data_IF_863591793363
#
_entry.id   IF_863591793363
#
_cell.length_a   1.000
_cell.length_b   1.000
_cell.length_c   1.000
_cell.angle_alpha   90.00
_cell.angle_beta   90.00
_cell.angle_gamma   90.00
#
_symmetry.space_group_name_H-M   'P 1'
#
loop_
_entity.id
_entity.type
_entity.pdbx_description
1 polymer ?
#
# COMPACT_ATOMS: atom_id res chain seq x y z
N UNK A 1 10.79 43.54 0.54
CA UNK A 1 11.95 44.03 1.58
C UNK A 1 11.69 42.95 2.53
N UNK A 2 11.04 41.64 2.01
CA UNK A 2 11.57 40.74 2.94
C UNK A 2 12.06 39.29 2.26
N UNK A 3 12.95 39.24 1.30
CA UNK A 3 13.49 38.35 0.59
C UNK A 3 15.24 38.18 0.54
N UNK A 4 15.62 39.27 0.97
CA UNK A 4 17.29 39.28 1.26
C UNK A 4 17.67 39.13 2.80
N UNK A 5 16.69 38.62 3.57
CA UNK A 5 17.20 37.85 4.81
C UNK A 5 17.20 36.28 4.66
N UNK A 6 17.03 35.81 3.88
CA UNK A 6 17.09 34.39 3.82
C UNK A 6 18.92 33.85 2.72
N UNK A 7 19.25 34.64 2.37
CA UNK A 7 20.31 34.67 2.07
C UNK A 7 21.64 34.28 2.63
N UNK A 8 21.58 35.73 3.53
CA UNK A 8 22.43 35.47 4.27
C UNK A 8 22.73 34.46 5.59
N UNK A 9 21.57 33.48 5.87
CA UNK A 9 21.70 32.63 6.82
C UNK A 9 22.30 30.89 5.84
N UNK A 10 22.02 30.99 4.63
CA UNK A 10 21.74 30.04 3.86
C UNK A 10 24.01 30.01 3.66
N UNK A 11 24.15 31.32 3.75
CA UNK A 11 25.92 31.36 3.35
C UNK A 11 26.50 31.44 4.56
N UNK A 12 25.88 32.10 5.79
CA UNK A 12 26.47 31.55 6.83
C UNK A 12 26.00 29.55 7.78
N UNK A 13 25.49 29.27 7.14
CA UNK A 13 25.16 27.64 7.37
C UNK A 13 26.24 26.62 6.43
N UNK A 14 26.11 27.65 5.09
CA UNK A 14 27.97 26.90 4.25
C UNK A 14 29.14 27.49 4.53
N UNK A 15 29.55 28.56 5.45
CA UNK A 15 30.42 28.52 5.98
C UNK A 15 31.16 28.06 7.00
N UNK A 16 30.14 27.96 7.82
CA UNK A 16 29.96 26.79 9.08
C UNK A 16 30.92 25.13 8.74
N UNK A 17 30.17 24.83 7.44
CA UNK A 17 30.43 23.82 7.13
C UNK A 17 32.14 23.35 6.07
N UNK A 18 32.38 24.73 5.91
CA UNK A 18 34.11 24.80 5.16
C UNK A 18 35.01 25.13 6.27
N UNK A 19 34.93 24.77 7.80
CA UNK A 19 36.00 24.54 8.83
C UNK A 19 36.14 23.60 9.68
N UNK A 20 36.94 22.81 9.18
CA UNK A 20 37.61 21.18 9.61
C UNK A 20 36.77 20.41 9.78
N UNK A 21 37.37 19.36 9.19
CA UNK A 21 36.45 17.94 8.75
C UNK A 21 35.75 17.44 7.80
N UNK A 22 35.61 18.33 6.87
CA UNK A 22 34.85 18.74 5.46
C UNK A 22 35.02 17.61 4.97
N UNK A 23 35.45 16.86 5.19
CA UNK A 23 36.11 15.17 3.77
C UNK A 23 35.39 14.26 4.42
N UNK A 24 35.32 14.00 5.96
CA UNK A 24 34.66 13.16 6.65
C UNK A 24 32.40 12.94 6.46
N UNK A 25 32.64 14.22 6.79
CA UNK A 25 31.25 14.91 7.08
C UNK A 25 30.01 15.03 5.24
N UNK A 26 31.03 15.00 4.66
CA UNK A 26 30.05 14.82 2.86
C UNK A 26 30.37 13.36 2.24
N UNK A 27 30.81 13.10 2.50
CA UNK A 27 30.73 11.49 2.70
C UNK A 27 29.75 10.65 3.15
N UNK A 28 29.54 11.64 4.17
CA UNK A 28 27.82 10.81 5.19
C UNK A 28 26.42 10.91 4.75
N UNK A 29 26.30 11.82 3.31
CA UNK A 29 25.01 11.90 3.24
C UNK A 29 24.63 10.70 2.26
N UNK A 30 24.36 9.85 3.00
CA UNK A 30 24.18 9.02 1.91
C UNK A 30 22.44 8.77 1.29
N UNK A 31 23.09 9.17 0.18
CA UNK A 31 22.02 9.25 -1.03
C UNK A 31 21.69 8.24 -1.96
N UNK A 32 20.69 8.07 -2.08
CA UNK A 32 20.72 7.21 -3.29
C UNK A 32 21.35 7.30 -5.02
N UNK A 33 22.05 6.30 -5.45
CA UNK A 33 23.12 6.67 -6.45
C UNK A 33 22.56 5.61 -7.57
N UNK A 34 21.67 6.26 -8.50
CA UNK A 34 21.52 5.94 -9.81
C UNK A 34 22.98 5.74 -10.98
N UNK A 35 23.55 5.05 -11.22
CA UNK A 35 24.69 4.79 -12.34
C UNK A 35 23.97 5.78 -13.72
N UNK A 36 23.46 4.38 -13.91
CA UNK A 36 22.40 4.47 -15.41
C UNK A 36 20.26 4.54 -15.00
N UNK A 37 20.42 4.78 -16.37
CA UNK A 37 18.72 5.21 -16.06
C UNK A 37 18.46 4.64 -18.00
N UNK A 38 17.34 3.86 -17.56
CA UNK A 38 16.65 3.34 -19.19
C UNK A 38 15.34 3.09 -18.75
N UNK A 39 14.87 3.94 -20.03
CA UNK A 39 13.08 3.87 -20.04
C UNK A 39 12.92 2.59 -20.97
N UNK A 40 12.46 1.68 -20.79
CA UNK A 40 12.30 0.42 -21.47
C UNK A 40 10.94 0.41 -22.50
N UNK A 41 11.36 0.05 -23.79
CA UNK A 41 10.26 -0.12 -24.62
C UNK A 41 9.16 -1.34 -24.91
N UNK A 42 9.96 -2.68 -23.70
CA UNK A 42 8.67 -3.94 -23.31
C UNK A 42 9.21 -4.05 -22.43
N UNK A 43 7.94 -5.07 -21.78
CA UNK A 43 8.49 -5.93 -20.16
C UNK A 43 9.53 -6.77 -20.69
N UNK A 44 9.50 -7.28 -21.69
CA UNK A 44 10.99 -8.38 -21.76
C UNK A 44 12.67 -7.87 -21.74
N UNK A 45 12.18 -6.91 -22.21
CA UNK A 45 13.67 -6.01 -22.07
C UNK A 45 13.51 -5.33 -20.48
N UNK A 46 12.64 -4.84 -20.11
CA UNK A 46 12.38 -4.82 -18.47
C UNK A 46 12.48 -5.62 -17.29
N UNK A 47 12.10 -7.21 -18.09
CA UNK A 47 12.12 -8.31 -17.23
C UNK A 47 14.17 -8.86 -17.60
N UNK A 48 14.98 -8.72 -18.49
CA UNK A 48 16.59 -8.96 -18.78
C UNK A 48 17.35 -8.28 -17.97
N UNK A 49 16.68 -6.98 -18.23
CA UNK A 49 17.29 -5.91 -16.87
C UNK A 49 17.70 -5.78 -15.81
N UNK A 50 16.17 -6.31 -14.84
CA UNK A 50 15.96 -6.71 -13.80
C UNK A 50 16.46 -7.59 -13.31
N UNK A 51 16.96 -8.49 -14.24
CA UNK A 51 17.69 -9.53 -13.30
C UNK A 51 19.36 -9.69 -13.04
N UNK A 52 19.75 -8.61 -13.30
CA UNK A 52 21.25 -7.65 -12.37
C UNK A 52 20.58 -7.47 -11.20
N UNK A 53 21.26 -7.90 -10.22
CA UNK A 53 20.90 -8.13 -8.57
C UNK A 53 21.34 -6.54 -8.43
N UNK A 54 21.68 -5.67 -8.98
CA UNK A 54 22.22 -3.81 -8.53
C UNK A 54 20.94 -3.45 -9.18
N UNK A 55 20.40 -3.70 -10.41
CA UNK A 55 19.38 -2.93 -11.29
C UNK A 55 18.33 -2.87 -10.36
N UNK A 56 16.97 -1.79 -10.28
CA UNK A 56 15.86 -1.57 -9.82
C UNK A 56 15.21 -0.93 -10.67
N UNK A 57 13.58 -1.74 -11.06
CA UNK A 57 12.87 -1.46 -11.26
C UNK A 57 12.46 0.01 -10.36
N UNK A 58 12.23 0.85 -11.03
CA UNK A 58 11.58 2.27 -10.53
C UNK A 58 9.74 3.06 -10.19
N UNK A 59 9.40 3.13 -10.02
CA UNK A 59 7.80 3.47 -9.98
C UNK A 59 7.84 5.33 -9.49
N UNK A 60 7.20 5.54 -8.74
CA UNK A 60 7.15 7.10 -8.58
C UNK A 60 8.33 7.43 -7.59
N UNK A 61 9.31 6.83 -6.97
CA UNK A 61 10.61 6.84 -6.44
C UNK A 61 10.63 7.34 -4.74
N UNK A 62 9.35 7.59 -4.50
CA UNK A 62 8.82 8.46 -3.17
C UNK A 62 9.70 7.63 -1.94
N UNK A 63 10.04 6.15 -2.28
CA UNK A 63 10.91 5.76 -0.91
C UNK A 63 11.73 5.39 -1.22
N UNK A 64 12.26 5.09 -2.54
CA UNK A 64 13.74 4.46 -3.36
C UNK A 64 14.40 5.79 -2.76
N UNK A 65 14.23 7.05 -2.80
CA UNK A 65 14.87 8.79 -3.01
C UNK A 65 15.33 8.92 -1.61
N UNK A 66 14.82 8.40 -0.78
CA UNK A 66 15.22 8.52 0.95
C UNK A 66 16.14 7.26 1.25
N UNK A 67 16.33 6.56 0.32
CA UNK A 67 17.44 5.41 0.91
C UNK A 67 18.61 5.68 0.43
N UNK A 68 19.44 4.52 0.96
CA UNK A 68 21.24 5.05 0.78
C UNK A 68 21.86 3.74 -0.62
N UNK A 69 20.90 3.56 -1.41
CA UNK A 69 21.17 2.42 -2.53
C UNK A 69 21.96 3.28 -3.14
N UNK A 70 23.27 1.81 -3.97
CA UNK A 70 23.23 2.25 -4.86
C UNK A 70 23.27 1.10 -6.28
N UNK A 71 22.47 1.97 -6.84
CA UNK A 71 21.70 1.11 -7.94
C UNK A 71 22.52 1.77 -9.47
N UNK A 72 22.55 0.21 -10.02
CA UNK A 72 23.68 0.52 -11.45
C UNK A 72 22.58 0.61 -12.23
N UNK A 73 21.28 0.34 -12.15
CA UNK A 73 20.47 0.80 -13.26
C UNK A 73 18.83 0.84 -13.25
N UNK A 74 18.56 2.30 -13.24
CA UNK A 74 17.31 2.08 -12.84
C UNK A 74 16.74 2.31 -13.83
N UNK A 75 15.33 1.31 -14.00
CA UNK A 75 14.83 0.95 -15.07
C UNK A 75 13.27 1.36 -14.94
N UNK A 76 12.51 1.96 -16.24
CA UNK A 76 11.42 2.97 -15.90
C UNK A 76 10.74 2.31 -16.89
N UNK A 77 9.41 1.68 -16.44
CA UNK A 77 8.20 1.01 -17.10
C UNK A 77 7.16 2.42 -17.47
N UNK A 78 7.16 3.87 -17.19
CA UNK A 78 6.48 4.74 -17.65
C UNK A 78 6.13 4.66 -19.23
N UNK A 79 7.03 3.62 -20.13
CA UNK A 79 6.50 4.02 -21.55
C UNK A 79 5.85 2.88 -22.05
N UNK A 80 5.60 2.03 -21.14
CA UNK A 80 4.79 0.66 -21.28
C UNK A 80 3.45 0.61 -21.06
N UNK A 81 2.55 2.17 -21.33
CA UNK A 81 0.97 2.14 -20.50
C UNK A 81 0.45 1.85 -19.64
N UNK A 82 1.42 1.20 -18.51
CA UNK A 82 0.98 0.60 -17.31
C UNK A 82 0.23 1.31 -16.30
N UNK A 83 -0.15 2.55 -16.58
CA UNK A 83 -0.19 4.22 -15.71
C UNK A 83 -1.96 4.04 -15.64
N UNK A 84 -2.79 3.30 -16.23
CA UNK A 84 -4.12 3.38 -16.28
C UNK A 84 -5.02 2.66 -15.78
N UNK A 85 -6.49 2.53 -15.21
CA UNK A 85 -7.51 1.34 -14.74
C UNK A 85 -8.30 1.18 -15.89
N UNK A 86 -8.62 0.08 -16.19
CA UNK A 86 -9.24 -0.03 -16.92
C UNK A 86 -10.37 -1.22 -16.45
N UNK A 87 -11.57 -0.93 -16.76
CA UNK A 87 -12.70 -0.91 -16.82
C UNK A 87 -13.68 -2.10 -17.45
N UNK A 88 -14.15 -3.02 -16.94
CA UNK A 88 -15.59 -4.02 -17.78
C UNK A 88 -15.92 -4.45 -17.34
N UNK A 89 -17.20 -5.05 -17.40
CA UNK A 89 -18.51 -5.53 -15.98
C UNK A 89 -17.64 -6.77 -15.08
N UNK A 90 -16.68 -7.59 -15.53
CA UNK A 90 -16.41 -8.49 -14.68
C UNK A 90 -15.26 -7.74 -13.54
N UNK A 91 -14.16 -6.72 -13.94
CA UNK A 91 -13.02 -6.91 -13.31
C UNK A 91 -12.74 -5.38 -13.82
N UNK A 92 -12.11 -4.82 -12.52
CA UNK A 92 -10.73 -3.89 -12.55
C UNK A 92 -9.15 -4.08 -13.19
N UNK A 93 -8.79 -3.87 -14.00
CA UNK A 93 -7.28 -4.08 -14.33
C UNK A 93 -6.64 -2.62 -14.25
N UNK A 94 -5.60 -2.70 -13.25
CA UNK A 94 -5.17 -1.97 -12.64
C UNK A 94 -3.74 -1.52 -13.17
N UNK A 95 -2.87 -0.84 -13.67
CA UNK A 95 -1.49 -1.08 -14.06
C UNK A 95 -0.60 -0.08 -12.85
N UNK A 96 0.43 -1.27 -12.81
CA UNK A 96 1.53 -1.07 -11.96
C UNK A 96 2.17 0.18 -11.81
N UNK A 97 1.98 1.49 -12.60
CA UNK A 97 2.49 2.23 -12.61
C UNK A 97 1.11 3.49 -12.32
N UNK A 98 -0.13 2.94 -12.38
CA UNK A 98 -1.22 3.68 -11.85
C UNK A 98 -1.13 4.32 -10.17
N UNK A 99 -1.02 5.77 -10.09
CA UNK A 99 -0.42 6.68 -9.61
C UNK A 99 -1.73 6.67 -7.98
N UNK A 100 -1.32 6.82 -7.46
CA UNK A 100 -2.22 6.48 -5.83
C UNK A 100 -2.91 7.44 -5.99
N UNK A 101 -2.96 8.55 -6.28
CA UNK A 101 -4.17 10.00 -6.73
C UNK A 101 -5.22 9.33 -7.45
N UNK A 102 -4.73 8.34 -8.76
CA UNK A 102 -5.46 8.14 -9.74
C UNK A 102 -6.34 6.72 -9.30
N UNK A 103 -6.11 5.84 -8.50
CA UNK A 103 -7.11 5.02 -7.64
C UNK A 103 -7.38 5.90 -6.52
N UNK A 104 -7.16 6.71 -5.77
CA UNK A 104 -7.97 7.78 -4.83
C UNK A 104 -9.85 8.21 -5.92
N UNK A 105 -9.38 8.54 -7.03
CA UNK A 105 -10.25 9.19 -7.69
C UNK A 105 -10.89 8.50 -8.54
N UNK A 106 -10.49 6.96 -9.08
CA UNK A 106 -11.75 6.16 -9.52
C UNK A 106 -12.73 6.00 -9.44
N UNK A 107 -13.59 6.72 -9.85
CA UNK A 107 -15.48 6.56 -9.79
C UNK A 107 -15.60 5.19 -10.05
N UNK A 108 -15.35 4.30 -10.70
CA UNK A 108 -16.47 3.24 -10.40
C UNK A 108 -15.05 2.49 -9.64
N UNK A 109 -14.20 2.24 -8.56
CA UNK A 109 -13.61 1.54 -7.79
C UNK A 109 -14.19 2.18 -6.33
N UNK A 110 -14.49 3.77 -6.42
CA UNK A 110 -15.21 4.08 -5.12
C UNK A 110 -16.50 3.79 -5.37
N UNK A 111 -17.12 3.61 -6.24
CA UNK A 111 -18.67 3.08 -6.00
C UNK A 111 -18.54 1.67 -6.23
N UNK A 112 -18.17 0.66 -6.57
CA UNK A 112 -17.75 -0.64 -6.07
C UNK A 112 -17.56 -0.88 -4.86
N UNK A 113 -16.42 -0.38 -4.20
CA UNK A 113 -16.03 -0.07 -2.56
C UNK A 113 -16.91 0.29 -1.74
N UNK A 114 -18.00 1.52 -2.12
CA UNK A 114 -18.74 1.78 -1.09
C UNK A 114 -17.79 2.99 -0.46
N UNK A 115 -16.79 3.57 -1.18
CA UNK A 115 -15.47 4.67 -0.89
C UNK A 115 -14.36 4.15 -0.05
N UNK A 116 -14.27 2.88 0.25
CA UNK A 116 -13.40 1.97 0.95
C UNK A 116 -11.85 1.98 0.17
N UNK A 117 -11.76 1.81 -0.73
CA UNK A 117 -10.70 2.27 -1.74
C UNK A 117 -10.02 3.77 -1.71
N UNK A 118 -10.57 4.64 -1.80
CA UNK A 118 -10.52 6.33 -1.78
C UNK A 118 -9.89 6.14 -0.23
N UNK A 119 -10.70 5.61 1.00
CA UNK A 119 -10.59 5.85 2.37
C UNK A 119 -9.10 5.52 2.46
N UNK A 120 -8.82 3.77 1.91
CA UNK A 120 -7.35 3.72 2.16
C UNK A 120 -6.22 4.16 1.57
N UNK A 121 -6.38 5.23 0.52
CA UNK A 121 -5.34 6.19 0.19
C UNK A 121 -5.17 7.16 0.84
N UNK A 122 -6.51 7.66 0.74
CA UNK A 122 -6.59 9.38 1.04
C UNK A 122 -5.55 10.06 2.22
N UNK A 123 -5.37 9.42 3.23
CA UNK A 123 -4.22 9.94 3.95
C UNK A 123 -3.01 9.13 4.11
N UNK A 124 -2.41 8.58 3.14
CA UNK A 124 -0.57 8.53 2.10
C UNK A 124 -0.59 9.96 2.41
N UNK A 125 0.15 10.21 3.24
CA UNK A 125 1.21 11.53 3.57
C UNK A 125 -0.13 12.79 2.67
N UNK A 126 0.36 13.22 1.72
CA UNK A 126 -0.56 14.26 0.96
C UNK A 126 -0.53 14.09 -0.74
N UNK A 127 -1.34 14.64 -1.33
CA UNK A 127 -1.83 15.16 -2.83
C UNK A 127 -0.55 14.57 -3.83
N UNK A 128 0.62 15.57 -3.57
CA UNK A 128 1.94 15.67 -3.90
C UNK A 128 2.34 14.29 -3.78
N UNK A 129 2.28 13.68 -2.81
CA UNK A 129 3.01 12.23 -3.07
C UNK A 129 2.40 10.98 -3.52
N UNK A 130 0.89 11.37 -3.04
CA UNK A 130 -0.10 10.70 -3.80
C UNK A 130 -0.05 10.42 -5.99
N UNK A 131 0.00 11.48 -5.81
CA UNK A 131 0.72 11.88 -7.30
C UNK A 131 1.97 11.19 -8.12
N UNK A 132 2.76 10.69 -6.93
CA UNK A 132 4.20 10.25 -7.57
C UNK A 132 3.64 8.88 -7.25
N UNK A 133 3.47 8.44 -5.87
CA UNK A 133 3.85 7.05 -5.61
C UNK A 133 2.24 6.02 -6.67
N UNK A 134 3.14 4.84 -6.75
CA UNK A 134 2.58 3.67 -7.79
C UNK A 134 1.83 2.76 -6.99
N UNK A 135 0.54 1.93 -7.34
CA UNK A 135 0.21 1.34 -6.87
C UNK A 135 1.32 0.14 -6.84
N UNK A 136 1.76 -0.26 -7.52
CA UNK A 136 2.82 -1.03 -8.39
C UNK A 136 3.85 -1.16 -7.14
N UNK A 137 4.45 0.14 -6.53
CA UNK A 137 5.39 0.32 -5.41
C UNK A 137 5.08 -0.08 -4.25
N UNK A 138 3.50 0.35 -4.08
CA UNK A 138 2.82 -0.02 -3.16
C UNK A 138 2.43 -1.81 -2.80
N UNK A 139 2.61 -2.05 -3.55
CA UNK A 139 2.04 -4.01 -3.66
C UNK A 139 3.27 -4.68 -3.52
N UNK A 140 4.12 -4.00 -4.22
CA UNK A 140 5.31 -5.24 -4.64
C UNK A 140 6.25 -5.19 -3.53
N UNK A 141 6.29 -4.13 -2.63
CA UNK A 141 6.90 -3.97 -1.37
C UNK A 141 6.23 -5.14 -0.02
N UNK A 142 5.25 -5.52 -0.48
CA UNK A 142 4.84 -6.35 0.55
C UNK A 142 4.96 -5.64 1.87
N UNK A 143 5.05 -4.72 1.52
CA UNK A 143 5.53 -3.76 3.19
C UNK A 143 3.84 -3.93 4.46
N UNK A 144 4.17 -4.34 5.38
CA UNK A 144 2.95 -4.47 6.71
C UNK A 144 2.17 -3.14 7.21
N UNK A 145 2.80 -2.04 6.86
CA UNK A 145 2.12 -1.42 6.83
C UNK A 145 1.21 -0.51 6.00
N UNK A 146 1.47 -1.31 4.60
CA UNK A 146 0.73 -0.70 3.45
C UNK A 146 -0.27 -0.59 3.43
N UNK A 147 -1.40 0.28 3.30
CA UNK A 147 -2.50 0.81 3.68
C UNK A 147 -3.66 0.18 2.33
N UNK A 148 -2.57 0.25 0.87
CA UNK A 148 -3.05 -0.13 -0.33
C UNK A 148 -3.40 -2.45 -0.67
N UNK A 149 -1.87 -2.47 -0.19
CA UNK A 149 -2.51 -3.98 0.49
C UNK A 149 -3.30 -4.46 1.34
N UNK A 150 -3.29 -4.26 2.13
CA UNK A 150 -4.68 -4.20 3.32
C UNK A 150 -6.18 -4.34 2.54
N UNK A 151 -6.21 -3.46 1.81
CA UNK A 151 -7.74 -2.84 0.73
C UNK A 151 -7.72 -3.90 -0.27
N UNK A 152 -6.75 -4.17 -0.83
CA UNK A 152 -6.54 -5.41 -1.92
C UNK A 152 -6.92 -6.81 -0.76
N UNK A 153 -6.44 -7.22 -0.20
CA UNK A 153 -6.38 -8.22 0.42
C UNK A 153 -7.73 -8.44 0.78
N UNK A 154 -8.79 -7.43 1.24
CA UNK A 154 -9.89 -7.75 1.76
C UNK A 154 -10.96 -8.20 0.53
N UNK A 155 -10.28 -7.56 -0.87
CA UNK A 155 -11.36 -8.21 -2.10
C UNK A 155 -11.07 -9.33 -2.65
N UNK A 156 -11.62 -9.26 -4.20
CA UNK A 156 -11.56 -11.03 -4.71
C UNK A 156 -10.16 -10.45 -5.78
N UNK A 157 -8.88 -10.16 -5.68
CA UNK A 157 -7.77 -9.64 -5.98
C UNK A 157 -6.59 -10.55 -5.97
N UNK A 158 -6.01 -9.92 -7.58
CA UNK A 158 -4.82 -11.20 -8.03
C UNK A 158 -3.97 -9.95 -8.61
N UNK A 159 -2.72 -10.89 -8.91
CA UNK A 159 -1.71 -10.01 -9.28
C UNK A 159 -0.92 -10.82 -10.42
N UNK A 160 -1.04 -9.53 -11.97
CA UNK A 160 -0.64 -10.42 -12.75
C UNK A 160 0.93 -10.22 -13.41
N UNK A 161 2.22 -11.24 -12.84
CA UNK A 161 2.94 -10.99 -13.05
C UNK A 161 3.99 -11.14 -14.12
N UNK A 162 5.04 -11.10 -14.77
CA UNK A 162 5.00 -10.47 -16.53
C UNK A 162 5.58 -12.11 -16.79
N UNK A 163 6.64 -13.06 -15.64
CA UNK A 163 6.25 -14.64 -15.99
C UNK A 163 5.97 -15.01 -15.46
N UNK A 164 5.35 -14.87 -14.06
CA UNK A 164 4.84 -15.56 -13.00
C UNK A 164 3.32 -16.26 -13.42
N UNK A 165 2.33 -14.79 -14.19
CA UNK A 165 1.19 -15.01 -14.46
C UNK A 165 0.46 -14.78 -13.24
N UNK A 166 -0.83 -15.09 -13.46
CA UNK A 166 -2.16 -14.37 -12.84
C UNK A 166 -1.78 -15.61 -11.19
N UNK A 167 -1.49 -14.77 -10.24
CA UNK A 167 -1.73 -15.16 -8.70
C UNK A 167 -2.72 -14.68 -7.85
N UNK A 168 -3.39 -15.55 -7.14
CA UNK A 168 -3.90 -14.56 -5.94
C UNK A 168 -3.56 -13.18 -5.35
N UNK A 169 -3.97 -12.69 -5.14
CA UNK A 169 -3.36 -11.37 -3.92
C UNK A 169 -2.86 -12.00 -2.45
N UNK A 170 -3.43 -12.76 -1.94
CA UNK A 170 -3.11 -13.59 -0.85
C UNK A 170 -2.01 -14.56 -0.48
N UNK A 171 -1.62 -14.88 -1.70
CA UNK A 171 -0.61 -15.82 -1.98
C UNK A 171 0.58 -14.97 -2.32
N UNK A 172 0.48 -14.10 -3.00
CA UNK A 172 1.14 -13.14 -3.04
C UNK A 172 2.01 -12.31 -2.43
N UNK A 173 0.91 -11.89 -1.50
CA UNK A 173 1.43 -10.85 -0.24
C UNK A 173 2.58 -12.03 0.92
N UNK A 174 2.66 -13.41 0.31
CA UNK A 174 3.22 -14.27 1.70
C UNK A 174 4.70 -14.47 0.69
N UNK A 175 4.74 -14.52 -0.79
CA UNK A 175 5.66 -15.15 -1.28
C UNK A 175 6.91 -14.54 -0.72
N UNK A 176 7.73 -14.45 -1.13
CA UNK A 176 9.69 -14.51 -1.39
C UNK A 176 9.44 -13.06 -2.06
N UNK A 177 9.51 -11.83 -2.20
CA UNK A 177 10.66 -10.78 -3.30
C UNK A 177 11.30 -11.73 -4.45
N UNK A 178 11.34 -11.20 -5.31
CA UNK A 178 11.79 -12.18 -6.60
C UNK A 178 12.09 -10.89 -7.76
N UNK A 179 12.88 -11.07 -8.86
CA UNK A 179 12.84 -10.39 -9.70
C UNK A 179 11.94 -10.55 -10.93
N UNK A 180 10.86 -10.86 -10.95
CA UNK A 180 9.69 -11.17 -11.93
C UNK A 180 8.88 -9.47 -11.92
N UNK A 181 8.34 -8.67 -12.74
CA UNK A 181 7.57 -7.64 -12.69
C UNK A 181 6.27 -8.01 -12.79
N UNK A 182 5.90 -6.94 -11.45
CA UNK A 182 4.46 -6.56 -11.53
C UNK A 182 3.67 -5.72 -12.45
N UNK A 183 3.00 -6.65 -12.81
CA UNK A 183 2.50 -5.61 -14.91
C UNK A 183 1.23 -5.49 -13.90
N UNK A 184 0.18 -5.37 -13.15
CA UNK A 184 -1.07 -5.12 -12.84
C UNK A 184 -1.79 -5.79 -11.94
N UNK A 185 -2.64 -5.34 -11.19
CA UNK A 185 -3.40 -5.90 -10.11
C UNK A 185 -5.19 -5.83 -11.03
N UNK A 186 -5.67 -7.24 -10.48
CA UNK A 186 -6.79 -7.32 -11.17
C UNK A 186 -7.49 -7.74 -9.60
N UNK A 187 -9.05 -6.65 -10.39
CA UNK A 187 -9.77 -6.87 -8.88
C UNK A 187 -11.18 -7.43 -9.62
N UNK A 188 -11.66 -8.72 -9.25
CA UNK A 188 -13.02 -9.34 -9.83
C UNK A 188 -14.24 -8.64 -8.86
N UNK A 189 -15.18 -8.05 -10.37
CA UNK A 189 -16.27 -7.44 -9.40
C UNK A 189 -17.42 -8.18 -8.64
N UNK A 190 -17.32 -8.97 -7.81
CA UNK A 190 -18.19 -10.44 -7.15
C UNK A 190 -18.91 -9.50 -6.14
N UNK A 191 -20.63 -10.15 -5.78
CA UNK A 191 -21.43 -9.07 -5.04
C UNK A 191 -20.97 -9.26 -3.79
N UNK A 192 -20.31 -7.94 -3.12
CA UNK A 192 -19.21 -7.29 -2.15
C UNK A 192 -19.66 -6.13 -1.48
N UNK A 193 -19.23 -6.02 0.04
CA UNK A 193 -19.52 -5.08 0.70
C UNK A 193 -18.31 -4.66 1.07
N UNK A 194 -17.53 -3.62 1.07
CA UNK A 194 -15.90 -3.14 1.94
C UNK A 194 -16.29 -2.21 3.13
N UNK A 195 -15.18 -2.21 3.79
CA UNK A 195 -14.96 -1.32 4.44
C UNK A 195 -13.54 -0.98 4.65
N UNK A 196 -12.71 0.06 4.94
CA UNK A 196 -11.39 0.30 5.65
C UNK A 196 -11.33 1.02 6.56
N UNK A 197 -11.12 0.58 7.70
CA UNK A 197 -10.49 2.19 8.64
C UNK A 197 -9.15 2.10 9.43
N UNK A 198 -8.86 2.86 9.65
CA UNK A 198 -7.08 2.75 10.33
C UNK A 198 -7.49 4.39 11.50
N UNK A 199 -6.29 3.37 12.63
CA UNK A 199 -5.96 4.44 13.49
C UNK A 199 -4.44 4.53 12.77
N UNK A 200 -4.67 6.32 13.45
CA UNK A 200 -3.36 6.69 13.20
C UNK A 200 -3.04 7.98 14.14
N UNK A 201 -2.06 8.49 14.58
CA UNK A 201 -1.55 9.02 15.82
C UNK A 201 -1.66 10.78 14.84
N UNK A 202 -1.49 11.22 13.48
CA UNK A 202 -1.89 12.29 13.03
C UNK A 202 -2.28 11.57 11.83
N UNK A 203 -3.58 12.22 10.86
CA UNK A 203 -4.08 11.97 9.46
C UNK A 203 -3.07 11.76 8.44
N UNK A 204 -1.91 11.91 8.23
CA UNK A 204 -1.29 11.56 7.14
C UNK A 204 0.03 10.82 7.40
N UNK A 205 0.18 10.54 8.75
CA UNK A 205 1.19 9.67 9.54
C UNK A 205 1.03 8.23 8.57
N UNK A 206 2.19 7.11 9.08
CA UNK A 206 1.97 5.65 8.98
C UNK A 206 0.92 5.20 10.01
N UNK A 207 -0.26 4.53 9.14
CA UNK A 207 -1.13 3.88 10.28
C UNK A 207 -0.69 3.00 11.85
N UNK A 208 -1.10 3.20 12.86
CA UNK A 208 -0.93 2.77 13.65
C UNK A 208 -1.01 0.76 14.05
N UNK A 209 -2.84 0.77 13.26
CA UNK A 209 -3.26 -0.36 12.69
C UNK A 209 -4.48 -0.36 11.36
N UNK A 210 -4.44 -0.90 10.85
CA UNK A 210 -5.21 -1.14 9.57
C UNK A 210 -6.56 -1.76 9.41
N UNK A 211 -7.57 -2.21 9.24
CA UNK A 211 -8.40 -3.10 9.05
C UNK A 211 -9.59 -2.78 7.73
N UNK A 212 -9.64 -3.60 7.08
CA UNK A 212 -10.32 -3.85 5.93
C UNK A 212 -11.21 -5.05 6.18
N UNK A 213 -12.69 -5.03 5.83
CA UNK A 213 -13.48 -5.70 5.64
C UNK A 213 -14.29 -6.11 4.44
N UNK A 214 -13.94 -7.17 3.82
CA UNK A 214 -14.90 -7.64 2.40
C UNK A 214 -15.77 -8.36 2.77
N UNK A 215 -17.46 -8.60 2.94
CA UNK A 215 -18.14 -9.27 3.04
C UNK A 215 -18.86 -9.64 1.84
N UNK A 216 -19.13 -10.99 1.35
CA UNK A 216 -19.68 -11.13 0.30
C UNK A 216 -20.37 -12.14 0.72
N UNK A 217 -21.96 -12.43 0.11
CA UNK A 217 -23.08 -13.10 1.05
C UNK A 217 -22.63 -14.23 2.00
N UNK A 218 -21.99 -15.18 2.09
CA UNK A 218 -21.58 -16.29 2.20
C UNK A 218 -20.10 -15.97 2.65
N UNK A 219 -19.04 -15.41 3.02
CA UNK A 219 -17.76 -15.20 3.13
C UNK A 219 -17.49 -13.80 3.70
N UNK A 220 -16.69 -13.69 4.98
CA UNK A 220 -15.85 -12.44 5.20
C UNK A 220 -14.38 -12.49 4.81
N UNK A 221 -14.41 -11.60 4.77
CA UNK A 221 -12.55 -11.47 4.44
C UNK A 221 -12.25 -9.98 5.45
N UNK A 222 -11.53 -10.35 6.88
CA UNK A 222 -11.03 -9.38 7.45
C UNK A 222 -9.68 -8.97 7.54
N UNK A 223 -8.89 -8.45 7.02
CA UNK A 223 -7.30 -7.75 6.67
C UNK A 223 -7.56 -7.18 8.12
N UNK A 224 -5.85 -6.96 8.93
CA UNK A 224 -5.41 -6.45 10.23
C UNK A 224 -4.32 -6.27 9.16
N UNK A 225 -3.44 -5.23 8.78
CA UNK A 225 -2.61 -4.20 8.55
C UNK A 225 -1.50 -3.51 9.52
N UNK A 226 -0.70 -3.02 9.35
CA UNK A 226 0.52 -2.07 10.09
C UNK A 226 0.24 -2.80 11.94
N UNK A 227 0.43 -4.63 11.97
CA UNK A 227 0.53 -4.65 13.19
C UNK A 227 2.23 -5.04 13.32
N UNK A 228 2.87 -4.16 12.95
CA UNK A 228 4.60 -4.28 12.56
C UNK A 228 4.88 -5.82 12.64
N UNK A 229 4.31 -6.55 11.55
CA UNK A 229 4.18 -7.50 10.81
C UNK A 229 3.58 -7.25 9.09
N UNK A 230 3.99 -8.60 8.71
CA UNK A 230 3.14 -8.35 7.33
C UNK A 230 1.09 -8.56 7.85
N UNK A 231 0.56 -7.84 6.78
CA UNK A 231 -0.65 -7.99 6.56
C UNK A 231 -1.19 -9.15 6.97
N UNK A 232 -2.37 -9.48 7.67
CA UNK A 232 -2.82 -11.22 7.91
C UNK A 232 -4.39 -11.02 7.60
N UNK A 233 -4.58 -11.86 6.87
CA UNK A 233 -6.03 -11.86 6.44
C UNK A 233 -6.67 -13.16 6.64
N UNK A 234 -7.91 -12.80 7.48
CA UNK A 234 -8.64 -13.98 8.21
C UNK A 234 -10.24 -14.24 7.16
N UNK A 235 -10.46 -15.08 6.89
CA UNK A 235 -11.65 -15.38 6.24
C UNK A 235 -12.27 -16.13 6.49
N UNK A 236 -13.27 -16.42 6.57
CA UNK A 236 -14.79 -16.86 7.11
C UNK A 236 -15.63 -16.99 6.47
N UNK A 237 -15.95 -18.20 6.36
CA UNK A 237 -17.11 -18.69 5.64
C UNK A 237 -18.24 -18.74 6.26
N UNK A 238 -19.88 -17.84 6.33
CA UNK A 238 -20.96 -17.66 7.20
C UNK A 238 -22.23 -18.55 6.70
N UNK A 239 -22.80 -19.31 8.08
CA UNK A 239 -23.91 -19.98 7.91
C UNK A 239 -24.84 -19.50 7.03
N UNK A 240 -25.36 -17.66 7.19
CA UNK A 240 -26.23 -17.81 6.68
C UNK A 240 -25.80 -15.82 6.42
N UNK A 241 -26.44 -15.55 5.12
CA UNK A 241 -26.49 -14.46 4.78
C UNK A 241 -27.10 -13.03 5.18
N UNK A 242 -25.16 -11.85 5.26
CA UNK A 242 -25.63 -11.09 6.00
C UNK A 242 -26.41 -10.19 7.02
N UNK A 243 -26.69 -10.69 8.31
CA UNK A 243 -27.42 -10.36 9.81
C UNK A 243 -25.99 -10.89 10.48
N UNK A 244 -25.32 -10.46 11.58
CA UNK A 244 -24.53 -10.49 12.13
C UNK A 244 -25.62 -9.77 13.28
N UNK A 245 -25.80 -10.93 14.23
CA UNK A 245 -26.27 -10.43 15.31
C UNK A 245 -24.95 -9.48 16.66
N UNK A 246 -25.27 -9.02 17.26
CA UNK A 246 -24.67 -7.97 17.87
C UNK A 246 -23.39 -8.92 18.25
N UNK A 247 -24.46 -9.93 19.39
CA UNK A 247 -23.00 -11.31 19.89
C UNK A 247 -22.32 -11.77 18.85
N UNK A 248 -22.45 -11.76 17.45
CA UNK A 248 -21.80 -12.82 16.28
C UNK A 248 -20.84 -12.19 16.15
N UNK A 249 -20.66 -10.38 16.08
CA UNK A 249 -20.10 -9.40 16.03
C UNK A 249 -18.85 -9.87 17.04
N UNK A 250 -19.16 -9.23 18.29
CA UNK A 250 -18.18 -8.98 18.90
C UNK A 250 -17.48 -10.10 19.20
N UNK A 251 -18.13 -11.82 19.67
CA UNK A 251 -17.13 -13.14 19.34
C UNK A 251 -16.55 -13.29 18.37
N UNK A 252 -16.37 -12.78 16.62
CA UNK A 252 -15.60 -12.63 16.03
C UNK A 252 -14.61 -11.51 15.73
N UNK A 253 -14.94 -10.41 16.41
CA UNK A 253 -13.78 -9.46 17.14
C UNK A 253 -13.09 -9.75 17.77
N UNK A 254 -13.57 -11.06 18.60
CA UNK A 254 -12.73 -11.12 19.73
C UNK A 254 -11.90 -12.39 19.30
N UNK A 255 -12.67 -13.37 18.13
CA UNK A 255 -11.42 -14.26 17.95
C UNK A 255 -10.39 -13.79 16.73
N UNK A 256 -10.35 -12.92 16.05
CA UNK A 256 -9.81 -11.98 15.26
C UNK A 256 -8.88 -11.51 16.60
N UNK A 257 -8.94 -11.10 17.04
CA UNK A 257 -7.74 -10.51 18.40
C UNK A 257 -7.16 -11.70 18.48
N UNK A 258 -7.56 -12.87 18.92
CA UNK A 258 -6.69 -13.62 19.24
C UNK A 258 -5.86 -14.15 18.67
N UNK A 259 -6.33 -14.66 17.43
CA UNK A 259 -5.87 -14.66 16.01
C UNK A 259 -4.61 -13.98 15.47
N UNK A 260 -4.78 -12.84 15.21
CA UNK A 260 -3.53 -11.80 14.92
C UNK A 260 -2.96 -11.25 15.84
N UNK A 261 -1.16 -11.70 15.91
CA UNK A 261 -0.06 -11.33 16.90
C UNK A 261 0.37 -10.25 16.14
N UNK A 262 0.20 -8.78 17.73
CA UNK A 262 0.68 -7.73 17.65
C UNK A 262 2.00 -7.35 17.93
N UNK A 263 3.08 -6.56 17.41
CA UNK A 263 4.06 -5.81 17.97
C UNK A 263 3.82 -4.27 18.13
N UNK A 264 5.29 -3.88 18.89
CA UNK A 264 5.61 -2.73 19.62
C UNK A 264 6.60 -2.03 18.31
N UNK A 265 6.19 -0.85 18.42
CA UNK A 265 6.87 0.20 17.81
C UNK A 265 7.19 1.98 18.40
N UNK A 266 8.05 2.54 17.77
CA UNK A 266 7.90 3.65 18.27
C UNK A 266 6.35 4.63 18.46
N UNK A 267 5.56 4.39 17.52
CA UNK A 267 3.70 4.81 17.14
C UNK A 267 3.12 4.20 18.00
N UNK A 268 2.66 2.75 18.86
CA UNK A 268 2.02 2.31 19.54
C UNK A 268 3.06 0.76 20.51
N UNK A 269 2.42 0.30 21.50
CA UNK A 269 2.21 -1.08 21.76
C UNK A 269 1.58 -2.21 21.71
N UNK A 270 1.88 -3.23 21.33
CA UNK A 270 1.13 -4.39 21.36
C UNK A 270 -0.14 -4.97 21.68
N UNK A 271 -0.05 -4.44 23.02
CA UNK A 271 -1.04 -4.56 23.72
C UNK A 271 -1.99 -3.00 23.30
N UNK A 272 -2.40 -1.88 23.14
CA UNK A 272 -2.65 -1.37 22.41
C UNK A 272 -3.22 -1.56 20.97
N UNK A 273 -1.92 -2.07 20.28
CA UNK A 273 -3.00 -2.71 18.94
C UNK A 273 -3.65 -3.90 18.91
N UNK A 274 -3.52 -4.68 20.17
CA UNK A 274 -4.22 -5.98 20.48
C UNK A 274 -5.29 -5.42 20.78
N UNK A 275 -5.49 -4.43 21.45
CA UNK A 275 -6.83 -3.85 21.33
C UNK A 275 -7.62 -3.45 20.40
N UNK A 276 -6.76 -2.32 19.71
CA UNK A 276 -7.38 -1.97 18.41
C UNK A 276 -8.13 -3.26 17.15
N UNK A 277 -7.38 -3.80 17.40
CA UNK A 277 -7.80 -4.63 16.69
C UNK A 277 -9.25 -5.70 16.59
N UNK A 278 -9.13 -5.66 17.62
CA UNK A 278 -10.91 -5.97 18.27
C UNK A 278 -11.60 -4.59 18.05
N UNK A 279 -11.38 -3.98 18.37
CA UNK A 279 -12.18 -2.13 18.20
C UNK A 279 -12.29 -2.07 16.65
N UNK A 280 -11.47 -2.14 16.12
CA UNK A 280 -11.51 -1.85 14.30
C UNK A 280 -12.25 -2.87 13.66
N UNK A 281 -11.83 -4.30 14.15
CA UNK A 281 -13.04 -5.11 13.69
C UNK A 281 -14.70 -5.23 13.50
N UNK A 282 -14.45 -5.33 15.08
CA UNK A 282 -16.09 -4.69 15.22
C UNK A 282 -16.79 -3.77 14.62
N UNK A 283 -15.96 -2.60 14.29
CA UNK A 283 -16.01 -1.05 14.15
C UNK A 283 -16.76 -1.41 12.42
N UNK A 284 -15.73 -2.04 11.84
CA UNK A 284 -16.09 -2.59 10.33
C UNK A 284 -17.23 -3.56 10.09
N UNK A 285 -17.25 -4.48 10.93
CA UNK A 285 -18.36 -5.56 10.43
C UNK A 285 -19.48 -5.19 11.01
N UNK A 286 -19.93 -3.82 11.79
CA UNK A 286 -21.14 -3.39 11.94
C UNK A 286 -21.48 -2.34 10.76
N UNK A 287 -20.40 -1.93 10.61
CA UNK A 287 -20.31 -0.67 9.10
C UNK A 287 -20.63 -1.52 8.15
N UNK A 288 -20.36 -2.02 7.57
CA UNK A 288 -20.19 -3.46 6.35
C UNK A 288 -21.17 -3.58 6.14
N UNK A 289 -22.24 -4.25 7.27
CA UNK A 289 -23.96 -4.66 7.56
C UNK A 289 -24.43 -3.77 7.34
N UNK A 290 -24.43 -2.42 7.85
CA UNK A 290 -24.91 -1.33 7.44
C UNK A 290 -25.32 -1.30 6.20
N UNK A 291 -24.22 -0.82 5.49
CA UNK A 291 -23.75 -0.66 3.75
C UNK A 291 -24.73 -1.92 3.10
N UNK A 292 -24.44 -3.07 3.47
CA UNK A 292 -25.33 -4.18 2.74
C UNK A 292 -26.77 -4.27 3.24
N UNK A 293 -28.03 -3.80 4.24
CA UNK A 293 -28.82 -3.32 4.61
C UNK A 293 -29.38 -2.63 3.62
N UNK A 294 -28.66 -1.45 3.55
CA UNK A 294 -29.27 0.12 2.84
C UNK A 294 -29.13 -0.52 1.05
N UNK A 295 -29.01 -1.06 0.35
CA UNK A 295 -28.66 -1.65 -0.70
C UNK A 295 -29.69 -2.67 -1.31
#
# INVERSE_FOLDING_TARGET
>A
TMLLGRESEFQTLFSCIKSNDSNNFMERIIMLKIKEYTKVESLEEAYQLNQKRTACLIGGMVWLKMGNRNVSMAIDLSGLGLDTIEEDENEFRIGCMTSLRSLELHKGLADYTNGAMRESVRHIVGVQFRNCATVGGSIFGRYGFSDVLTMFLAMDSYVELYKGGIIPMKEFAQMKKDRDILVRIIVKKVPMHTVYLSQRNSATDFPVLTCAVGLEEKKVRIVIGARPQKAMLIEKELESSFKFKVEEVEALAEEVQKLVPTGSNMRASAEYRSHLVKVLTKRALVQVEGDANEN
#
